data_IF_261579750076
#
_entry.id   IF_261579750076
#
_cell.length_a   1.000
_cell.length_b   1.000
_cell.length_c   1.000
_cell.angle_alpha   90.00
_cell.angle_beta   90.00
_cell.angle_gamma   90.00
#
_symmetry.space_group_name_H-M   'P 1'
#
loop_
_entity.id
_entity.type
_entity.pdbx_description
1 polymer ?
#
# COMPACT_ATOMS: atom_id res chain seq x y z
N UNK A 1 17.62 -13.67 1.82
CA UNK A 1 18.60 -14.78 1.60
C UNK A 1 17.95 -15.57 0.83
N UNK A 2 19.06 -16.68 -0.04
CA UNK A 2 18.47 -17.46 -1.32
C UNK A 2 17.50 -18.10 -1.26
N UNK A 3 17.04 -18.97 0.00
CA UNK A 3 15.92 -19.41 0.19
C UNK A 3 14.57 -18.45 -0.40
N UNK A 4 14.56 -17.21 0.67
CA UNK A 4 13.38 -16.61 0.59
C UNK A 4 13.04 -15.94 -0.93
N UNK A 5 14.48 -15.97 -1.56
CA UNK A 5 14.39 -15.66 -3.12
C UNK A 5 13.37 -16.60 -4.00
N UNK A 6 13.78 -18.24 -3.60
CA UNK A 6 13.20 -19.03 -4.45
C UNK A 6 11.92 -19.45 -3.97
N UNK A 7 11.35 -19.44 -2.42
CA UNK A 7 10.06 -19.18 -2.08
C UNK A 7 9.31 -18.29 -2.97
N UNK A 8 9.72 -17.13 -3.28
CA UNK A 8 9.07 -15.97 -3.74
C UNK A 8 9.05 -15.90 -5.37
N UNK A 9 10.21 -16.77 -6.23
CA UNK A 9 10.24 -17.13 -7.04
C UNK A 9 9.39 -18.29 -7.52
N UNK A 10 8.61 -19.33 -6.21
CA UNK A 10 8.16 -20.41 -6.63
C UNK A 10 6.69 -19.90 -6.38
N UNK A 11 6.35 -18.78 -5.97
CA UNK A 11 4.95 -17.89 -5.61
C UNK A 11 4.81 -17.42 -6.46
N UNK A 12 5.82 -16.84 -7.55
CA UNK A 12 5.51 -16.08 -9.02
C UNK A 12 4.99 -16.59 -9.91
N UNK A 13 5.52 -17.62 -9.89
CA UNK A 13 5.23 -19.02 -10.77
C UNK A 13 4.10 -19.85 -10.67
N UNK A 14 3.78 -19.44 -9.58
CA UNK A 14 1.99 -20.61 -9.21
C UNK A 14 1.26 -19.09 -9.80
N UNK A 15 1.17 -17.79 -9.08
CA UNK A 15 0.18 -16.70 -9.48
C UNK A 15 0.82 -16.33 -11.01
N UNK A 16 1.78 -16.45 -11.98
CA UNK A 16 1.65 -16.38 -13.55
C UNK A 16 1.47 -17.80 -14.24
N UNK A 17 1.20 -18.53 -13.66
CA UNK A 17 0.88 -20.02 -14.23
C UNK A 17 2.13 -20.40 -14.92
N UNK A 18 3.50 -20.67 -14.58
CA UNK A 18 4.46 -20.84 -15.08
C UNK A 18 5.12 -19.58 -16.20
N UNK A 19 4.28 -18.65 -16.52
CA UNK A 19 4.61 -17.46 -17.65
C UNK A 19 5.57 -16.62 -16.77
N UNK A 20 6.47 -15.98 -17.78
CA UNK A 20 7.07 -14.75 -17.44
C UNK A 20 6.84 -14.02 -16.65
N UNK A 21 5.46 -13.57 -16.92
CA UNK A 21 4.75 -11.81 -16.42
C UNK A 21 3.78 -12.55 -15.99
N UNK A 22 3.02 -11.82 -14.74
CA UNK A 22 1.80 -11.91 -14.32
C UNK A 22 1.03 -10.46 -14.63
N UNK A 23 -0.16 -11.08 -15.12
CA UNK A 23 -1.19 -10.11 -15.31
C UNK A 23 -2.44 -9.24 -14.36
N UNK A 24 -3.00 -8.69 -14.57
CA UNK A 24 -3.95 -8.30 -13.28
C UNK A 24 -4.91 -9.25 -13.04
N UNK A 25 -5.56 -9.89 -13.86
CA UNK A 25 -6.23 -11.14 -13.73
C UNK A 25 -6.27 -12.67 -12.63
N UNK A 26 -4.52 -12.76 -13.46
CA UNK A 26 -4.32 -13.38 -12.39
C UNK A 26 -4.10 -13.59 -11.02
N UNK A 27 -4.66 -12.24 -10.37
CA UNK A 27 -4.95 -11.83 -9.14
C UNK A 27 -6.50 -12.61 -8.56
N UNK A 28 -7.04 -12.67 -9.41
CA UNK A 28 -8.36 -13.50 -9.33
C UNK A 28 -8.44 -14.66 -8.85
N UNK A 29 -7.12 -15.22 -9.46
CA UNK A 29 -6.70 -16.98 -8.55
C UNK A 29 -6.77 -17.35 -7.01
N UNK A 30 -6.49 -15.93 -6.18
CA UNK A 30 -5.89 -16.03 -4.79
C UNK A 30 -7.44 -16.02 -4.08
N UNK A 31 -7.33 -16.68 -3.53
CA UNK A 31 -9.02 -17.17 -2.77
C UNK A 31 -8.77 -15.95 -1.50
N UNK A 32 -7.64 -16.13 -1.03
CA UNK A 32 -7.43 -14.80 0.37
C UNK A 32 -7.79 -13.22 -0.15
N UNK A 33 -7.79 -12.97 -1.15
CA UNK A 33 -8.03 -11.92 -1.37
C UNK A 33 -9.45 -11.68 -2.36
N UNK A 34 -9.78 -12.84 -2.38
CA UNK A 34 -11.71 -12.58 -3.05
C UNK A 34 -12.78 -11.81 -2.31
N UNK A 35 -12.53 -12.20 -0.79
CA UNK A 35 -13.18 -10.95 0.31
C UNK A 35 -12.52 -10.22 0.81
N UNK A 36 -11.13 -9.73 0.28
CA UNK A 36 -10.24 -8.62 0.80
C UNK A 36 -10.87 -7.08 0.54
N UNK A 37 -11.28 -6.47 0.95
CA UNK A 37 -12.08 -5.44 0.78
C UNK A 37 -11.47 -4.12 0.18
N UNK A 38 -9.85 -4.16 0.30
CA UNK A 38 -9.14 -3.76 -0.27
C UNK A 38 -8.27 -4.01 -1.25
N UNK A 39 -8.98 -5.41 -2.09
CA UNK A 39 -8.05 -6.11 -2.92
C UNK A 39 -7.82 -5.39 -4.48
N UNK A 40 -8.65 -4.24 -4.95
CA UNK A 40 -8.62 -3.49 -6.23
C UNK A 40 -7.62 -2.42 -5.88
N UNK A 41 -7.21 -2.15 -4.72
CA UNK A 41 -5.91 -1.18 -4.48
C UNK A 41 -4.80 -2.08 -4.11
N UNK A 42 -4.49 -3.34 -3.55
CA UNK A 42 -3.71 -4.36 -3.85
C UNK A 42 -3.41 -4.16 -4.68
N UNK A 43 -4.15 -4.87 -5.99
CA UNK A 43 -3.69 -5.14 -7.32
C UNK A 43 -3.17 -4.01 -7.93
N UNK A 44 -4.03 -2.73 -7.90
CA UNK A 44 -3.69 -1.80 -8.55
C UNK A 44 -1.88 -1.34 -8.10
N UNK A 45 -2.12 -1.87 -6.27
CA UNK A 45 -0.10 -1.09 -6.21
C UNK A 45 0.98 -1.71 -7.12
N UNK A 46 0.50 -3.47 -7.22
CA UNK A 46 1.44 -4.43 -7.96
C UNK A 46 1.88 -3.47 -9.29
N UNK A 47 0.82 -3.21 -9.60
CA UNK A 47 1.09 -2.71 -11.31
C UNK A 47 1.55 -1.31 -10.82
N UNK A 48 1.25 -0.31 -10.34
CA UNK A 48 1.74 1.04 -10.37
C UNK A 48 2.94 1.58 -10.50
N UNK A 49 3.36 2.07 -11.87
CA UNK A 49 4.98 2.06 -12.14
C UNK A 49 5.35 3.02 -11.48
N UNK A 50 5.25 4.20 -9.98
CA UNK A 50 5.52 4.32 -9.13
C UNK A 50 6.13 3.09 -8.37
N UNK A 51 5.62 2.73 -7.97
CA UNK A 51 5.59 1.38 -6.83
C UNK A 51 6.70 0.46 -7.58
N UNK A 52 6.86 0.13 -9.13
CA UNK A 52 7.91 -0.62 -9.58
C UNK A 52 9.12 0.27 -9.61
N UNK A 53 9.06 1.72 -9.49
CA UNK A 53 10.41 2.38 -9.41
C UNK A 53 10.70 3.11 -10.95
N UNK A 54 9.63 3.21 -12.05
CA UNK A 54 9.88 2.71 -13.49
C UNK A 54 8.96 3.99 -13.97
N UNK A 55 8.38 4.61 -13.46
CA UNK A 55 7.64 6.11 -13.92
C UNK A 55 7.26 6.77 -13.13
N UNK A 56 6.86 7.90 -13.07
CA UNK A 56 6.16 8.95 -12.13
C UNK A 56 4.86 8.67 -12.01
N UNK A 57 3.90 8.22 -13.01
CA UNK A 57 2.81 7.68 -13.00
C UNK A 57 2.37 6.58 -13.73
N UNK A 58 1.25 6.68 -13.96
CA UNK A 58 0.41 5.28 -14.59
C UNK A 58 0.68 3.32 -14.37
N UNK A 59 -0.23 2.74 -15.20
CA UNK A 59 0.00 1.35 -14.90
C UNK A 59 0.92 0.49 -15.56
N UNK A 60 1.56 -0.32 -15.13
CA UNK A 60 2.10 -1.42 -16.17
C UNK A 60 1.02 -2.68 -16.33
N UNK A 61 1.00 -3.24 -17.87
CA UNK A 61 0.19 -3.58 -18.04
C UNK A 61 0.24 -5.50 -17.40
N UNK A 62 1.70 -5.66 -17.51
CA UNK A 62 2.34 -6.85 -17.06
C UNK A 62 3.69 -6.50 -16.06
N UNK A 63 3.81 -7.50 -15.27
CA UNK A 63 4.90 -7.45 -14.00
C UNK A 63 5.57 -8.76 -14.45
N UNK A 64 6.67 -8.74 -14.60
CA UNK A 64 8.02 -9.64 -14.12
C UNK A 64 8.65 -10.24 -13.08
N UNK A 65 9.47 -11.24 -12.71
CA UNK A 65 9.73 -11.83 -11.42
C UNK A 65 10.22 -10.29 -10.32
N UNK A 66 11.60 -9.73 -11.27
CA UNK A 66 12.14 -8.77 -10.93
C UNK A 66 11.17 -7.28 -10.43
N UNK A 67 10.16 -7.29 -11.04
CA UNK A 67 9.02 -6.54 -10.65
C UNK A 67 8.05 -6.52 -9.54
N UNK A 68 7.86 -7.85 -8.99
CA UNK A 68 7.03 -8.49 -8.54
C UNK A 68 8.16 -8.45 -7.41
N UNK A 69 9.61 -8.76 -7.01
CA UNK A 69 10.35 -8.90 -6.09
C UNK A 69 10.68 -7.15 -5.78
N UNK A 70 10.46 -5.86 -6.22
CA UNK A 70 10.76 -4.60 -6.25
C UNK A 70 9.19 -4.32 -5.06
N UNK A 71 7.80 -4.92 -5.59
CA UNK A 71 6.75 -4.67 -4.95
C UNK A 71 7.28 -5.46 -3.32
N UNK A 72 7.68 -7.16 -3.53
CA UNK A 72 7.81 -7.68 -1.77
C UNK A 72 8.94 -7.17 -0.84
N UNK A 73 9.68 -6.18 -1.77
CA UNK A 73 10.68 -5.25 -0.27
C UNK A 73 10.34 -4.48 0.02
N UNK A 74 9.29 -3.98 -0.01
CA UNK A 74 8.23 -2.98 0.75
C UNK A 74 7.72 -3.85 1.94
N UNK A 75 7.40 -5.11 1.52
CA UNK A 75 6.74 -5.76 3.23
C UNK A 75 8.20 -6.52 3.40
N UNK A 76 9.52 -6.05 3.50
CA UNK A 76 10.61 -7.08 3.87
C UNK A 76 10.37 -6.70 5.59
N UNK A 77 10.80 -7.81 6.42
CA UNK A 77 10.82 -7.00 7.81
C UNK A 77 12.54 -6.26 8.33
N UNK A 78 11.82 -5.66 9.48
CA UNK A 78 13.34 -4.64 9.53
C UNK A 78 14.35 -6.43 10.15
N UNK A 79 15.70 -5.50 9.71
CA UNK A 79 16.68 -5.97 10.00
C UNK A 79 17.49 -5.52 11.35
N UNK A 80 17.60 -6.50 12.75
CA UNK A 80 18.12 -6.02 13.71
C UNK A 80 19.25 -5.41 14.07
N UNK A 81 19.88 -5.20 13.37
CA UNK A 81 21.34 -4.48 13.26
C UNK A 81 21.40 -3.35 12.40
N UNK A 82 19.93 -2.71 11.76
CA UNK A 82 20.18 -1.62 11.09
C UNK A 82 20.41 -0.37 11.44
N UNK A 83 21.27 0.51 11.25
CA UNK A 83 21.26 2.06 11.43
C UNK A 83 19.91 2.91 11.22
N UNK A 84 20.40 3.95 12.39
CA UNK A 84 18.84 4.66 12.36
C UNK A 84 18.47 5.74 10.72
N UNK A 85 19.44 6.06 9.87
CA UNK A 85 19.15 6.50 8.59
C UNK A 85 18.65 5.36 7.64
N UNK A 86 19.05 3.87 7.77
CA UNK A 86 18.87 2.94 7.11
C UNK A 86 17.19 2.80 7.57
N UNK A 87 16.87 2.55 8.42
CA UNK A 87 15.35 2.59 9.25
C UNK A 87 14.27 3.53 8.69
N UNK A 88 15.58 4.94 8.67
CA UNK A 88 14.25 6.17 8.26
C UNK A 88 13.63 5.45 6.84
N UNK A 89 14.82 5.65 5.87
CA UNK A 89 14.74 5.14 4.79
C UNK A 89 13.92 3.99 4.25
N UNK A 90 13.99 2.77 4.84
CA UNK A 90 12.95 2.15 4.98
C UNK A 90 11.40 2.40 5.35
N UNK A 91 11.69 3.00 6.33
CA UNK A 91 9.92 3.57 6.66
C UNK A 91 9.63 4.64 5.75
N UNK A 92 10.25 5.33 5.41
CA UNK A 92 9.87 6.22 4.21
C UNK A 92 9.50 6.10 3.20
N UNK A 93 10.11 4.19 2.65
CA UNK A 93 9.82 3.67 0.97
C UNK A 93 8.44 3.25 1.53
N UNK A 94 8.23 2.64 2.76
CA UNK A 94 6.95 1.71 3.15
C UNK A 94 5.65 2.67 3.13
N UNK A 95 6.00 3.65 3.72
CA UNK A 95 4.84 5.03 3.88
C UNK A 95 4.99 5.58 2.36
N UNK A 96 5.82 5.30 1.66
CA UNK A 96 5.37 5.92 0.07
C UNK A 96 4.52 5.01 -0.69
N UNK A 97 4.72 3.00 -0.39
CA UNK A 97 4.28 2.89 -1.38
C UNK A 97 2.19 3.02 -0.67
N UNK A 98 2.50 3.62 0.69
CA UNK A 98 1.12 3.32 1.25
C UNK A 98 0.40 4.52 0.93
N UNK A 99 1.21 5.50 0.44
CA UNK A 99 0.22 6.56 0.23
C UNK A 99 0.14 6.46 -1.77
N UNK A 100 1.20 5.92 -2.16
CA UNK A 100 0.18 5.69 -3.69
C UNK A 100 -0.35 4.95 -3.52
N UNK A 101 -1.02 4.15 -2.01
CA UNK A 101 -2.43 3.69 -2.33
C UNK A 101 -3.85 4.05 -2.32
N UNK A 102 -3.66 5.46 -1.69
CA UNK A 102 -4.31 6.40 -1.14
C UNK A 102 -4.66 7.16 -2.56
N UNK A 103 -3.61 7.79 -3.00
CA UNK A 103 -3.16 8.75 -4.13
C UNK A 103 -3.56 7.90 -5.38
N UNK A 104 -4.86 8.29 -6.17
CA UNK A 104 -5.33 7.34 -6.99
C UNK A 104 -5.09 7.97 -8.58
N UNK A 105 -4.92 9.32 -8.67
CA UNK A 105 -4.89 10.25 -9.74
C UNK A 105 -3.50 10.59 -10.01
N UNK A 106 -2.00 10.31 -9.15
CA UNK A 106 -1.00 9.96 -9.39
C UNK A 106 -1.11 12.29 -9.15
N UNK A 107 -1.42 12.38 -8.55
CA UNK A 107 -1.35 13.87 -8.52
C UNK A 107 -0.07 14.37 -7.13
N UNK A 108 -0.24 13.23 -6.02
CA UNK A 108 0.65 13.72 -5.08
C UNK A 108 0.67 14.66 -3.98
N UNK A 109 -1.31 14.49 -3.78
CA UNK A 109 -2.21 14.60 -2.54
C UNK A 109 -3.52 13.67 -2.50
N UNK A 110 -3.68 13.21 -1.37
CA UNK A 110 -4.63 12.93 -0.59
C UNK A 110 -5.75 13.24 -0.61
N UNK A 111 -6.57 13.40 -1.69
CA UNK A 111 -7.83 14.16 -1.39
C UNK A 111 -8.93 13.71 -0.38
N UNK A 112 -9.54 14.97 0.05
CA UNK A 112 -10.56 14.18 1.20
C UNK A 112 -11.39 13.02 0.09
N UNK A 113 -12.11 13.05 -1.16
CA UNK A 113 -12.16 12.15 -1.66
C UNK A 113 -11.67 10.80 -1.72
N UNK A 114 -10.13 10.85 -2.28
CA UNK A 114 -10.31 9.91 -2.43
C UNK A 114 -9.84 9.15 -0.92
N UNK A 115 -9.31 9.89 0.11
CA UNK A 115 -9.78 9.68 1.43
C UNK A 115 -10.83 8.35 1.62
N UNK A 116 -11.90 8.93 1.26
CA UNK A 116 -13.36 8.59 1.48
C UNK A 116 -13.80 7.20 0.84
N UNK A 117 -13.18 7.53 -0.22
CA UNK A 117 -13.26 6.31 -1.28
C UNK A 117 -12.68 4.76 -0.69
N UNK A 118 -11.47 4.94 -0.21
CA UNK A 118 -10.43 3.80 0.70
C UNK A 118 -10.90 3.52 1.96
N UNK A 119 -11.37 4.23 2.66
CA UNK A 119 -12.77 4.54 3.69
C UNK A 119 -13.45 3.52 3.72
N UNK A 120 -14.50 3.63 2.33
CA UNK A 120 -15.65 3.09 2.18
C UNK A 120 -15.75 1.41 1.45
N UNK A 121 -14.24 1.32 0.68
CA UNK A 121 -14.06 0.03 0.38
C UNK A 121 -13.28 -0.53 1.83
N UNK A 122 -12.99 -0.14 2.92
CA UNK A 122 -12.51 -0.65 4.10
C UNK A 122 -13.84 -1.15 4.89
N UNK A 123 -14.67 -0.41 4.59
CA UNK A 123 -15.92 -0.57 5.50
C UNK A 123 -17.06 -1.11 5.00
N UNK A 124 -17.04 -1.71 3.26
CA UNK A 124 -18.24 -1.95 2.91
C UNK A 124 -18.67 -3.32 3.08
N UNK A 125 -17.62 -3.93 3.85
CA UNK A 125 -18.08 -5.49 4.59
C UNK A 125 -18.72 -5.46 5.90
N UNK A 126 -18.92 -3.63 6.56
CA UNK A 126 -19.18 -3.81 7.98
C UNK A 126 -20.84 -3.27 7.78
N UNK A 127 -22.06 -3.82 8.18
CA UNK A 127 -23.45 -3.38 7.70
C UNK A 127 -23.90 -2.64 8.75
N UNK A 128 -23.21 -2.34 9.94
CA UNK A 128 -23.50 -1.47 10.83
C UNK A 128 -23.32 0.07 10.63
N UNK A 129 -22.24 0.78 9.66
CA UNK A 129 -21.96 1.71 9.55
C UNK A 129 -22.53 2.14 8.50
N UNK A 130 -23.36 3.93 8.99
CA UNK A 130 -23.69 4.29 7.93
C UNK A 130 -23.44 5.36 7.23
N UNK A 131 -23.46 5.28 5.72
CA UNK A 131 -22.40 6.11 4.81
C UNK A 131 -22.15 7.32 5.66
N UNK A 132 -23.27 8.38 6.69
CA UNK A 132 -23.35 9.42 6.98
C UNK A 132 -21.60 9.68 8.45
N UNK A 133 -21.89 8.28 9.11
CA UNK A 133 -20.83 8.14 10.19
C UNK A 133 -19.52 8.01 9.40
N UNK A 134 -19.27 7.53 7.97
CA UNK A 134 -17.74 6.97 7.61
C UNK A 134 -17.38 9.08 7.02
N UNK A 135 -18.20 9.11 6.59
CA UNK A 135 -18.04 10.82 6.06
C UNK A 135 -17.90 11.65 7.09
N UNK A 136 -18.25 11.58 8.34
CA UNK A 136 -18.14 12.71 9.70
C UNK A 136 -16.40 11.96 10.41
N UNK A 137 -16.09 10.56 9.96
CA UNK A 137 -14.86 10.42 10.56
C UNK A 137 -13.57 10.98 9.03
N UNK A 138 -13.97 10.57 7.92
CA UNK A 138 -13.51 11.33 6.92
C UNK A 138 -12.96 12.50 7.38
N UNK A 139 -14.00 13.64 7.26
CA UNK A 139 -13.98 14.84 7.94
C UNK A 139 -13.03 15.37 8.86
N UNK A 140 -13.57 14.10 9.90
CA UNK A 140 -12.27 14.64 11.11
C UNK A 140 -11.13 14.10 11.00
N UNK A 141 -10.60 13.44 10.61
CA UNK A 141 -9.18 12.51 10.20
C UNK A 141 -8.70 13.43 8.94
N UNK A 142 -9.23 14.19 8.34
CA UNK A 142 -8.86 14.97 7.60
C UNK A 142 -8.48 16.41 7.93
N UNK A 143 -9.25 16.74 9.38
CA UNK A 143 -9.04 18.17 9.90
C UNK A 143 -8.29 17.84 10.54
N UNK A 144 -7.62 16.56 11.66
CA UNK A 144 -6.86 16.46 12.24
C UNK A 144 -5.20 17.01 11.82
N UNK A 145 -5.34 15.73 10.45
CA UNK A 145 -4.01 15.92 9.64
C UNK A 145 -3.41 17.50 9.33
N UNK A 146 -4.59 18.24 8.76
CA UNK A 146 -4.78 19.42 8.51
C UNK A 146 -3.73 20.45 9.71
N UNK A 147 -4.71 19.99 10.96
CA UNK A 147 -3.90 20.51 12.38
C UNK A 147 -2.55 20.31 12.45
N UNK A 148 -2.46 18.99 12.48
CA UNK A 148 -0.73 18.40 12.54
C UNK A 148 -0.10 19.25 10.99
N UNK A 149 -0.48 19.32 10.24
CA UNK A 149 0.91 19.64 9.03
C UNK A 149 0.80 21.41 8.52
N UNK A 150 0.06 21.67 9.26
CA UNK A 150 -0.32 23.45 8.76
C UNK A 150 -0.36 24.07 9.91
N UNK A 151 1.15 24.48 11.04
CA UNK A 151 0.57 25.78 11.59
C UNK A 151 0.63 26.82 11.36
N UNK A 152 -1.13 27.23 11.23
CA UNK A 152 -1.37 28.16 11.55
C UNK A 152 -1.14 29.15 9.31
N UNK A 153 -1.10 28.34 8.37
CA UNK A 153 -1.44 29.51 6.93
C UNK A 153 -2.31 30.43 7.43
N UNK A 154 -2.42 31.31 6.48
CA UNK A 154 -3.42 32.53 6.56
C UNK A 154 -4.74 32.13 6.22
N UNK A 155 -5.49 33.26 6.52
CA UNK A 155 -7.16 32.88 6.67
C UNK A 155 -7.58 32.41 4.90
N UNK A 156 -6.24 32.48 3.88
CA UNK A 156 -7.01 32.50 2.27
C UNK A 156 -6.13 30.85 1.97
N UNK A 157 -5.43 30.40 2.53
CA UNK A 157 -5.05 28.89 2.29
C UNK A 157 -6.11 27.70 2.40
N UNK A 158 -6.39 27.11 1.33
CA UNK A 158 -7.07 25.94 1.52
C UNK A 158 -6.38 24.70 1.71
N UNK A 159 -6.81 23.91 2.75
CA UNK A 159 -6.11 22.88 2.77
C UNK A 159 -6.51 21.76 1.62
N UNK A 160 -5.55 21.78 0.18
CA UNK A 160 -6.26 20.77 -0.86
C UNK A 160 -5.99 19.33 -0.35
N UNK A 161 -5.49 18.69 -0.03
CA UNK A 161 -5.17 17.53 0.97
C UNK A 161 -3.71 17.22 1.53
N UNK A 162 -3.98 15.80 1.66
CA UNK A 162 -2.72 15.73 2.49
C UNK A 162 -1.67 14.93 1.53
N UNK A 163 -0.21 16.00 1.58
CA UNK A 163 0.74 15.34 0.46
C UNK A 163 1.70 14.41 1.49
N UNK A 164 2.71 13.96 0.60
CA UNK A 164 3.41 12.89 1.40
C UNK A 164 4.40 13.41 2.44
N UNK A 165 4.93 14.95 2.33
CA UNK A 165 5.48 15.36 4.01
C UNK A 165 4.36 15.49 4.78
N UNK A 166 3.05 15.46 4.16
CA UNK A 166 2.06 15.61 5.41
C UNK A 166 1.81 14.18 6.24
N UNK A 167 1.28 12.82 5.73
CA UNK A 167 2.04 11.76 5.51
C UNK A 167 3.02 11.71 6.63
N UNK A 168 3.90 11.17 6.24
CA UNK A 168 5.30 11.67 7.31
C UNK A 168 4.80 12.09 8.36
N UNK A 169 4.32 13.28 8.84
CA UNK A 169 4.04 13.51 9.96
C UNK A 169 3.04 13.20 10.72
N UNK A 170 2.31 12.88 9.69
CA UNK A 170 0.67 12.00 10.73
C UNK A 170 1.04 10.49 11.03
N UNK A 171 2.00 10.14 10.37
CA UNK A 171 2.77 8.52 10.74
C UNK A 171 3.75 8.33 11.31
N UNK A 172 4.18 9.41 12.35
CA UNK A 172 5.75 9.53 12.72
C UNK A 172 5.44 8.84 14.03
N UNK A 173 4.23 8.89 14.82
CA UNK A 173 4.06 7.75 16.38
C UNK A 173 3.53 6.25 16.06
N UNK A 174 3.47 6.00 14.88
CA UNK A 174 3.44 4.60 14.48
C UNK A 174 4.41 3.86 13.50
N UNK A 175 4.70 2.48 14.66
CA UNK A 175 6.09 1.65 14.20
C UNK A 175 5.67 1.22 12.61
N UNK A 176 4.97 1.80 11.71
CA UNK A 176 4.82 0.89 10.37
C UNK A 176 5.50 -0.26 10.12
N UNK A 177 6.90 -0.39 10.34
CA UNK A 177 7.64 -0.94 10.11
C UNK A 177 7.46 -2.54 10.86
N UNK A 178 6.89 -2.66 11.47
CA UNK A 178 6.22 -3.61 12.73
C UNK A 178 4.94 -4.06 12.39
N UNK A 179 4.32 -3.38 11.38
CA UNK A 179 2.73 -3.72 10.92
C UNK A 179 2.95 -4.02 9.40
N UNK A 180 3.90 -3.51 9.26
CA UNK A 180 3.64 -3.30 7.38
C UNK A 180 4.78 -4.63 6.73
N UNK A 181 4.91 -5.78 7.40
CA UNK A 181 6.30 -7.03 6.82
C UNK A 181 5.06 -8.23 6.75
N UNK A 182 5.53 -8.63 6.02
CA UNK A 182 5.49 -10.74 5.72
C UNK A 182 6.60 -11.41 6.33
N UNK A 183 6.53 -12.75 6.88
CA UNK A 183 7.36 -13.53 6.81
C UNK A 183 7.35 -14.21 5.22
N UNK A 184 8.25 -14.38 4.86
CA UNK A 184 8.57 -15.56 3.72
C UNK A 184 8.72 -16.82 4.00
N UNK A 185 9.46 -16.93 4.51
CA UNK A 185 10.08 -18.17 5.56
C UNK A 185 8.59 -18.78 6.21
N UNK A 186 7.97 -18.32 6.76
CA UNK A 186 6.33 -18.74 7.34
C UNK A 186 5.26 -18.75 6.48
N UNK A 187 5.27 -18.60 5.34
CA UNK A 187 3.99 -18.68 4.73
C UNK A 187 3.98 -19.85 3.65
N UNK A 188 4.13 -20.98 4.73
CA UNK A 188 3.14 -22.52 3.68
C UNK A 188 2.77 -21.84 2.56
N UNK A 189 2.98 -22.53 1.65
CA UNK A 189 2.53 -23.20 0.11
C UNK A 189 1.24 -23.55 0.50
N UNK A 190 0.11 -22.78 0.31
CA UNK A 190 -0.99 -23.21 0.88
C UNK A 190 -1.51 -24.53 -0.04
N UNK A 191 -0.87 -25.26 0.54
CA UNK A 191 -0.99 -27.06 0.49
C UNK A 191 -2.43 -27.21 -0.78
N UNK A 192 -2.22 -27.27 -1.65
CA UNK A 192 -3.65 -27.62 -2.87
C UNK A 192 -4.20 -28.54 -2.50
N UNK A 193 -5.16 -28.67 -1.81
CA UNK A 193 -6.36 -29.90 -1.24
C UNK A 193 -6.54 -30.16 -2.88
N UNK A 194 -5.91 -31.59 -3.17
CA UNK A 194 -6.11 -32.30 -4.65
C UNK A 194 -8.33 -32.17 -4.62
#
# INVERSE_FOLDING_TARGET
TSEQIEQLHRRFKQLSHNRKTIRKEDFDTIPDLEFNPIRARIVHAFFDKRNLRKAPAGLAEEINFEDFLTIMSYFRPIEMDMDEERLESFRKEKLKFLFHMYDADYDGIITLQEYKDVLDELMSGNPHLEKESLRAIAEGAMLEAASVCMPRTGPDEVYEGITFEDFLKVWKGIDIETKMHVRFLTMEAIAHCY
#
